data_IF_485545071207
#
_entry.id   IF_485545071207
#
_cell.length_a   1.000
_cell.length_b   1.000
_cell.length_c   1.000
_cell.angle_alpha   90.00
_cell.angle_beta   90.00
_cell.angle_gamma   90.00
#
_symmetry.space_group_name_H-M   'P 1'
#
loop_
_entity.id
_entity.type
_entity.pdbx_description
1 polymer ?
#
# COMPACT_ATOMS: atom_id res chain seq x y z
N UNK A 1 -34.97 57.15 38.92
CA UNK A 1 -33.56 57.40 37.25
C UNK A 1 -33.19 56.81 36.05
N UNK A 2 -34.40 56.74 35.74
CA UNK A 2 -34.83 57.35 34.34
C UNK A 2 -33.55 57.85 33.47
N UNK A 3 -33.47 56.97 31.75
CA UNK A 3 -33.95 56.71 31.16
C UNK A 3 -33.13 56.89 29.48
N UNK A 4 -33.33 55.60 28.72
CA UNK A 4 -32.61 55.72 27.40
C UNK A 4 -33.16 55.11 26.49
N UNK A 5 -33.83 55.41 25.61
CA UNK A 5 -34.33 54.17 24.30
C UNK A 5 -33.45 54.25 22.91
N UNK A 6 -33.98 53.40 22.62
CA UNK A 6 -33.20 53.05 21.32
C UNK A 6 -32.92 53.86 20.07
N UNK A 7 -32.20 53.77 19.14
CA UNK A 7 -32.18 54.30 17.99
C UNK A 7 -31.60 53.42 17.16
N UNK A 8 -31.61 53.38 15.54
CA UNK A 8 -31.26 52.54 14.85
C UNK A 8 -29.80 52.74 14.07
N UNK A 9 -29.64 52.07 12.89
CA UNK A 9 -28.65 51.61 12.02
C UNK A 9 -27.52 51.39 12.28
N UNK A 10 -26.99 49.65 12.06
CA UNK A 10 -26.02 49.03 11.89
C UNK A 10 -25.59 47.72 11.52
N UNK A 11 -25.51 47.86 10.06
CA UNK A 11 -25.57 47.38 9.22
C UNK A 11 -24.60 47.04 9.09
N UNK A 12 -23.52 45.48 9.70
CA UNK A 12 -22.71 44.25 9.86
C UNK A 12 -22.83 44.07 8.67
N UNK A 13 -22.50 44.48 7.30
CA UNK A 13 -21.95 43.96 5.92
C UNK A 13 -20.74 42.96 6.43
N UNK A 14 -21.11 41.68 6.51
CA UNK A 14 -19.94 40.73 6.59
C UNK A 14 -20.44 39.76 5.53
N UNK A 15 -20.46 40.03 4.08
CA UNK A 15 -20.42 39.65 3.11
C UNK A 15 -18.80 38.58 3.10
N UNK A 16 -18.59 37.42 3.53
CA UNK A 16 -17.77 36.34 3.05
C UNK A 16 -17.85 36.02 1.59
N UNK A 17 -17.20 37.31 1.01
CA UNK A 17 -16.48 36.47 -0.32
C UNK A 17 -15.88 35.57 0.03
N UNK A 18 -16.32 34.51 -0.36
CA UNK A 18 -16.15 32.96 -0.71
C UNK A 18 -15.13 32.92 -2.10
N UNK A 19 -13.79 32.92 -2.47
CA UNK A 19 -13.70 33.37 -3.78
C UNK A 19 -13.52 32.31 -4.41
N UNK A 20 -14.45 32.75 -5.79
CA UNK A 20 -15.34 31.76 -6.90
C UNK A 20 -13.91 30.82 -7.51
N UNK A 21 -13.13 31.21 -7.26
CA UNK A 21 -11.51 30.26 -7.44
C UNK A 21 -11.33 28.93 -6.32
N UNK A 22 -11.70 29.49 -5.47
CA UNK A 22 -11.58 28.40 -3.80
C UNK A 22 -12.68 27.26 -4.58
N UNK A 23 -13.88 27.84 -4.92
CA UNK A 23 -14.90 26.95 -5.08
C UNK A 23 -14.71 25.79 -6.18
N UNK A 24 -14.04 26.34 -7.42
CA UNK A 24 -13.95 26.08 -8.75
C UNK A 24 -12.69 24.64 -8.16
N UNK A 25 -11.61 25.07 -7.41
CA UNK A 25 -10.67 24.31 -7.20
C UNK A 25 -11.48 23.06 -6.24
N UNK A 26 -11.76 23.37 -5.26
CA UNK A 26 -12.56 22.83 -4.19
C UNK A 26 -13.42 21.01 -5.51
N UNK A 27 -14.13 22.16 -6.28
CA UNK A 27 -15.12 21.03 -6.87
C UNK A 27 -14.42 20.01 -8.14
N UNK A 28 -13.09 20.84 -8.73
CA UNK A 28 -12.38 19.53 -9.25
C UNK A 28 -11.67 18.63 -8.39
N UNK A 29 -10.88 19.16 -7.04
CA UNK A 29 -10.75 17.89 -6.33
C UNK A 29 -11.36 16.66 -6.11
N UNK A 30 -12.78 17.37 -5.59
CA UNK A 30 -13.94 16.69 -5.45
C UNK A 30 -14.12 15.72 -6.32
N UNK A 31 -14.26 16.24 -8.03
CA UNK A 31 -14.19 15.06 -9.19
C UNK A 31 -13.16 14.40 -8.92
N UNK A 32 -11.99 14.94 -9.09
CA UNK A 32 -10.77 13.94 -9.27
C UNK A 32 -10.46 12.73 -8.10
N UNK A 33 -10.81 13.28 -6.92
CA UNK A 33 -10.55 12.23 -5.74
C UNK A 33 -12.14 10.86 -6.08
N UNK A 34 -13.28 11.26 -6.69
CA UNK A 34 -14.33 10.31 -7.01
C UNK A 34 -13.74 9.86 -8.71
N UNK A 35 -12.82 9.83 -9.07
CA UNK A 35 -12.18 9.18 -9.92
C UNK A 35 -11.29 8.31 -9.56
N UNK A 36 -10.10 8.40 -8.51
CA UNK A 36 -9.32 7.82 -8.10
C UNK A 36 -9.96 7.19 -6.95
N UNK A 37 -9.49 5.29 -7.44
CA UNK A 37 -10.29 4.51 -6.96
C UNK A 37 -8.98 4.05 -5.53
N UNK A 38 -10.00 3.45 -4.60
CA UNK A 38 -9.00 3.28 -3.79
C UNK A 38 -7.92 1.87 -4.26
N UNK A 39 -6.55 1.81 -3.48
CA UNK A 39 -5.56 0.87 -3.67
C UNK A 39 -5.12 0.76 -1.94
N UNK A 40 -5.15 -0.67 -2.41
CA UNK A 40 -4.87 -1.37 -0.82
C UNK A 40 -3.58 -2.10 -1.26
N UNK A 41 -2.69 -2.30 -0.99
CA UNK A 41 -1.77 -3.22 -1.06
C UNK A 41 -1.25 -3.92 0.59
N UNK A 42 -1.31 -5.53 0.23
CA UNK A 42 -1.48 -6.09 1.76
C UNK A 42 0.36 -6.46 1.36
N UNK A 43 0.89 -6.38 2.35
CA UNK A 43 2.40 -6.53 3.01
C UNK A 43 2.54 -7.38 4.14
N UNK A 44 2.93 -8.80 3.90
CA UNK A 44 3.35 -9.88 4.77
C UNK A 44 4.52 -9.82 4.89
N UNK A 45 5.10 -10.00 6.20
CA UNK A 45 6.85 -10.46 6.46
C UNK A 45 6.48 -11.92 6.61
N UNK A 46 7.42 -12.83 6.11
CA UNK A 46 7.72 -13.56 6.28
C UNK A 46 9.17 -14.55 7.28
N UNK A 47 9.80 -15.41 7.68
CA UNK A 47 10.73 -15.35 8.00
C UNK A 47 10.32 -17.07 8.76
N UNK A 48 10.75 -18.43 8.24
CA UNK A 48 10.32 -19.61 8.99
C UNK A 48 9.08 -19.86 8.87
N UNK A 49 8.22 -19.02 8.07
CA UNK A 49 6.48 -19.92 8.09
C UNK A 49 6.63 -21.07 7.57
N UNK A 50 5.75 -22.21 7.98
CA UNK A 50 5.44 -23.42 8.20
C UNK A 50 4.32 -23.38 6.66
N UNK A 51 4.00 -24.80 5.93
CA UNK A 51 2.88 -24.42 4.55
C UNK A 51 1.80 -23.83 5.04
N UNK A 52 1.19 -24.27 6.21
CA UNK A 52 0.25 -24.47 6.90
C UNK A 52 -0.09 -22.16 6.79
N UNK A 53 1.21 -21.71 7.74
CA UNK A 53 0.87 -20.67 8.00
C UNK A 53 0.45 -19.90 6.64
N UNK A 54 1.85 -20.34 5.86
CA UNK A 54 1.58 -19.65 3.66
C UNK A 54 0.69 -19.87 3.13
N UNK A 55 -0.30 -21.01 3.42
CA UNK A 55 -1.07 -21.43 2.69
C UNK A 55 -2.29 -20.76 3.50
N UNK A 56 -2.64 -20.36 4.62
CA UNK A 56 -3.75 -19.49 5.29
C UNK A 56 -3.48 -17.64 4.49
N UNK A 57 -2.17 -17.04 5.13
CA UNK A 57 -1.55 -15.83 4.02
C UNK A 57 -2.03 -15.94 2.64
N UNK A 58 -1.93 -16.99 1.73
CA UNK A 58 -1.78 -17.16 0.50
C UNK A 58 -4.02 -17.26 0.28
N UNK A 59 -4.35 -17.64 0.75
CA UNK A 59 -6.08 -17.78 0.37
C UNK A 59 -6.33 -16.64 1.58
N UNK A 60 -6.23 -15.90 1.83
CA UNK A 60 -6.23 -14.69 2.34
C UNK A 60 -6.09 -13.71 1.00
N UNK A 61 -4.81 -13.54 0.60
CA UNK A 61 -4.77 -12.75 -0.75
C UNK A 61 -5.54 -13.03 -1.96
N UNK A 62 -5.99 -14.58 -2.28
CA UNK A 62 -6.51 -14.83 -3.27
C UNK A 62 -8.27 -14.40 -2.99
N UNK A 63 -8.59 -14.74 -1.76
CA UNK A 63 -10.04 -14.07 -1.31
C UNK A 63 -10.41 -12.50 -1.94
N UNK A 64 -9.09 -11.93 -1.76
CA UNK A 64 -9.32 -10.24 -1.99
C UNK A 64 -8.80 -10.36 -3.83
N UNK A 65 -8.27 -11.19 -4.04
CA UNK A 65 -8.09 -11.37 -5.52
C UNK A 65 -9.34 -11.64 -6.14
N UNK A 66 -10.32 -12.55 -5.73
CA UNK A 66 -11.43 -13.00 -6.63
C UNK A 66 -12.44 -11.84 -6.37
N UNK A 67 -12.70 -11.26 -4.96
CA UNK A 67 -13.36 -10.00 -4.43
C UNK A 67 -13.52 -8.89 -5.63
N UNK A 68 -12.10 -8.20 -5.99
CA UNK A 68 -11.59 -6.98 -6.36
C UNK A 68 -11.88 -7.64 -7.69
N UNK A 69 -11.63 -9.27 -8.67
CA UNK A 69 -12.08 -9.29 -9.71
C UNK A 69 -13.38 -9.28 -10.49
N UNK A 70 -14.41 -9.80 -9.19
CA UNK A 70 -15.95 -9.88 -9.06
C UNK A 70 -16.25 -8.17 -9.48
N UNK A 71 -15.85 -7.48 -8.19
CA UNK A 71 -16.48 -6.23 -8.73
C UNK A 71 -15.89 -5.73 -9.52
N UNK A 72 -14.45 -5.46 -10.26
CA UNK A 72 -13.85 -5.11 -11.46
C UNK A 72 -14.76 -5.27 -12.90
N UNK A 73 -15.17 -6.74 -12.62
CA UNK A 73 -16.28 -7.50 -13.83
C UNK A 73 -17.60 -6.69 -13.88
N UNK A 74 -18.13 -6.54 -12.69
CA UNK A 74 -19.66 -6.12 -12.38
C UNK A 74 -19.17 -4.73 -12.96
N UNK A 75 -18.67 -3.23 -12.86
CA UNK A 75 -18.42 -2.60 -13.24
C UNK A 75 -18.24 -2.13 -14.77
N UNK A 76 -17.33 -3.29 -15.29
CA UNK A 76 -16.89 -2.94 -16.68
C UNK A 76 -18.13 -3.48 -17.83
N UNK A 77 -18.62 -4.44 -17.30
CA UNK A 77 -20.07 -5.09 -17.64
C UNK A 77 -21.19 -4.82 -17.24
N UNK A 78 -21.55 -4.84 -15.88
CA UNK A 78 -22.79 -4.16 -15.65
C UNK A 78 -22.91 -2.60 -15.46
N UNK A 79 -21.85 -1.86 -15.91
CA UNK A 79 -21.84 -0.48 -15.83
C UNK A 79 -22.36 -0.10 -13.94
N UNK A 80 -22.23 -0.97 -13.25
CA UNK A 80 -22.82 -1.25 -11.67
C UNK A 80 -21.62 0.31 -11.04
N UNK A 81 -21.97 1.35 -10.42
CA UNK A 81 -20.69 2.09 -9.68
C UNK A 81 -20.95 1.96 -8.47
N UNK A 82 -19.76 1.27 -8.49
CA UNK A 82 -19.56 0.51 -7.05
C UNK A 82 -18.36 1.35 -6.28
N UNK A 83 -19.22 2.07 -5.37
CA UNK A 83 -18.41 2.97 -4.32
C UNK A 83 -17.54 2.35 -3.33
N UNK A 84 -17.23 1.07 -2.87
CA UNK A 84 -16.32 0.28 -2.63
C UNK A 84 -15.78 -0.18 -3.17
N UNK A 85 -15.42 0.03 -4.75
CA UNK A 85 -14.66 -0.54 -5.41
C UNK A 85 -12.90 -0.23 -5.18
N UNK A 86 -12.31 -0.86 -5.20
CA UNK A 86 -10.76 -0.83 -4.95
C UNK A 86 -9.56 -1.78 -5.64
N UNK A 87 -8.41 -1.14 -5.95
CA UNK A 87 -7.29 -2.05 -6.58
C UNK A 87 -6.78 -2.22 -5.56
N UNK A 88 -6.32 -3.50 -6.16
CA UNK A 88 -5.46 -4.73 -5.19
C UNK A 88 -3.87 -5.14 -5.76
N UNK A 89 -3.31 -4.78 -4.69
CA UNK A 89 -1.71 -5.53 -4.94
C UNK A 89 -1.60 -6.43 -3.39
N UNK A 90 -0.39 -7.88 -3.24
CA UNK A 90 0.12 -8.67 -2.63
C UNK A 90 1.48 -8.65 -2.65
N UNK A 91 1.69 -8.13 -1.67
CA UNK A 91 3.43 -8.17 -1.70
C UNK A 91 3.71 -9.12 -0.05
N UNK A 92 4.85 -10.28 -0.23
CA UNK A 92 5.21 -10.82 1.18
C UNK A 92 6.40 -10.90 0.66
N UNK A 93 7.10 -10.37 1.99
CA UNK A 93 9.05 -10.36 2.27
C UNK A 93 9.35 -11.14 2.85
N UNK A 94 10.45 -11.87 2.29
CA UNK A 94 10.74 -12.85 3.04
C UNK A 94 12.10 -12.37 3.46
N UNK A 95 12.08 -12.66 4.48
CA UNK A 95 13.31 -12.31 5.16
C UNK A 95 14.64 -13.55 5.40
N UNK A 96 15.69 -13.28 5.18
CA UNK A 96 16.56 -14.36 4.88
C UNK A 96 16.45 -15.15 3.99
N UNK A 97 15.87 -15.14 2.90
CA UNK A 97 15.21 -15.83 1.85
C UNK A 97 16.33 -16.43 0.65
N UNK A 98 17.83 -16.27 0.68
CA UNK A 98 18.38 -17.16 -0.15
C UNK A 98 19.95 -17.82 0.87
N UNK A 99 20.37 -19.02 0.51
CA UNK A 99 21.34 -19.67 0.71
C UNK A 99 22.47 -19.95 -0.08
N UNK A 100 23.62 -20.36 0.26
CA UNK A 100 24.78 -20.21 -0.56
C UNK A 100 25.00 -21.86 -1.14
N UNK A 101 24.72 -22.17 -2.46
CA UNK A 101 25.06 -23.47 -2.64
C UNK A 101 25.85 -24.54 -3.11
N UNK A 102 26.40 -25.70 -3.47
CA UNK A 102 27.57 -26.00 -3.88
C UNK A 102 28.59 -25.42 -4.48
N UNK A 103 28.30 -24.40 -5.67
CA UNK A 103 28.78 -24.34 -6.24
C UNK A 103 29.17 -22.22 -5.82
N UNK A 104 28.99 -21.66 -4.33
CA UNK A 104 29.17 -20.21 -3.69
C UNK A 104 27.79 -19.49 -4.51
N UNK A 105 27.09 -20.11 -5.61
CA UNK A 105 25.97 -18.89 -5.53
C UNK A 105 24.15 -18.57 -4.86
N UNK A 106 24.13 -17.76 -4.63
CA UNK A 106 22.87 -17.37 -3.85
C UNK A 106 21.99 -17.55 -4.49
N UNK A 107 21.11 -19.36 -4.25
CA UNK A 107 19.88 -19.72 -4.22
C UNK A 107 18.82 -19.54 -3.51
N UNK A 108 17.63 -19.26 -4.06
CA UNK A 108 16.32 -19.29 -2.85
C UNK A 108 16.08 -20.33 -1.98
N UNK A 109 16.07 -20.08 -0.76
CA UNK A 109 15.99 -21.32 0.18
C UNK A 109 15.21 -21.96 0.29
N UNK A 110 14.72 -23.29 0.95
CA UNK A 110 13.57 -24.63 1.31
C UNK A 110 12.53 -23.71 1.47
N UNK A 111 12.54 -22.16 2.15
CA UNK A 111 10.99 -21.89 2.75
C UNK A 111 10.39 -20.89 1.05
N UNK A 112 11.64 -20.55 0.19
CA UNK A 112 10.71 -19.92 -0.63
C UNK A 112 10.27 -21.07 -1.86
N UNK A 113 11.03 -22.66 -1.56
CA UNK A 113 10.64 -23.30 -2.46
C UNK A 113 9.02 -23.69 -1.92
N UNK A 114 8.92 -23.74 -0.92
CA UNK A 114 7.86 -24.23 0.08
C UNK A 114 6.36 -23.44 -0.50
N UNK A 115 6.81 -21.98 -0.39
CA UNK A 115 5.95 -21.06 -0.89
C UNK A 115 5.44 -21.35 -2.57
N UNK A 116 6.35 -21.72 -3.67
CA UNK A 116 6.05 -22.12 -4.62
C UNK A 116 5.07 -23.33 -4.56
N UNK A 117 5.18 -24.32 -4.10
CA UNK A 117 4.00 -25.68 -3.64
C UNK A 117 2.80 -24.91 -2.91
N UNK A 118 3.35 -24.12 -2.43
CA UNK A 118 1.75 -23.75 -1.88
C UNK A 118 0.90 -22.63 -2.64
N UNK A 119 1.47 -22.14 -3.29
CA UNK A 119 0.26 -21.34 -4.44
C UNK A 119 -0.63 -21.81 -5.33
N UNK A 120 -0.56 -23.17 -5.75
CA UNK A 120 -1.89 -23.63 -6.26
C UNK A 120 -2.53 -24.62 -5.74
N UNK A 121 -1.78 -24.80 -5.00
CA UNK A 121 -2.77 -25.02 -3.35
C UNK A 121 -3.78 -24.24 -2.64
N UNK A 122 -3.38 -23.23 -2.27
CA UNK A 122 -4.04 -21.97 -2.38
C UNK A 122 -5.08 -21.36 -3.38
N UNK A 123 -4.55 -21.50 -4.45
CA UNK A 123 -6.00 -20.99 -5.67
C UNK A 123 -6.89 -22.34 -5.55
N UNK A 124 -6.61 -23.02 -5.65
CA UNK A 124 -7.86 -24.39 -5.93
C UNK A 124 -8.43 -24.43 -4.42
N UNK A 125 -7.86 -24.05 -3.48
CA UNK A 125 -9.15 -23.88 -2.35
C UNK A 125 -10.20 -22.75 -2.73
N UNK A 126 -9.65 -21.89 -2.78
CA UNK A 126 -10.55 -20.77 -3.14
C UNK A 126 -11.36 -20.40 -4.12
N UNK A 127 -10.56 -21.03 -5.41
CA UNK A 127 -11.89 -21.29 -6.46
C UNK A 127 -12.58 -22.76 -6.29
N UNK A 128 -12.58 -23.56 -5.55
CA UNK A 128 -13.56 -24.79 -5.23
C UNK A 128 -13.13 -25.57 -6.78
N UNK A 129 -12.06 -25.38 -7.67
CA UNK A 129 -11.13 -26.07 -8.76
C UNK A 129 -10.12 -26.36 -8.59
N UNK A 130 -9.65 -27.34 -9.70
CA UNK A 130 -8.09 -27.87 -9.66
C UNK A 130 -7.37 -26.38 -10.26
N UNK A 131 -6.90 -25.89 -9.76
CA UNK A 131 -6.34 -24.48 -10.50
C UNK A 131 -4.38 -24.99 -10.42
N UNK A 132 -4.05 -24.54 -11.87
CA UNK A 132 -2.57 -24.29 -11.74
C UNK A 132 -1.94 -22.78 -11.97
N UNK A 133 -1.64 -22.27 -11.32
CA UNK A 133 -1.23 -20.53 -11.19
C UNK A 133 0.51 -20.98 -12.38
N UNK A 134 0.23 -20.10 -13.26
CA UNK A 134 2.14 -20.05 -14.12
C UNK A 134 2.78 -19.94 -13.18
N UNK A 135 4.27 -20.12 -13.37
CA UNK A 135 5.54 -19.86 -12.53
C UNK A 135 5.46 -18.06 -12.93
N UNK A 136 6.33 -17.59 -11.16
CA UNK A 136 6.49 -16.37 -11.41
C UNK A 136 7.77 -15.78 -12.46
N UNK A 137 7.30 -14.09 -13.04
CA UNK A 137 8.51 -13.79 -12.93
C UNK A 137 9.56 -13.48 -12.50
N UNK A 138 10.70 -13.82 -12.39
CA UNK A 138 11.58 -13.41 -11.56
C UNK A 138 12.55 -12.40 -12.55
N UNK A 139 12.67 -11.62 -11.55
CA UNK A 139 13.36 -10.09 -11.35
C UNK A 139 14.44 -10.00 -10.93
N UNK A 140 15.83 -10.15 -10.79
CA UNK A 140 16.51 -9.74 -10.02
C UNK A 140 16.86 -8.22 -9.25
N UNK A 141 17.19 -7.86 -8.39
CA UNK A 141 17.21 -6.48 -7.50
C UNK A 141 18.14 -6.15 -6.41
N UNK A 142 18.28 -4.97 -6.12
CA UNK A 142 19.28 -5.11 -5.60
C UNK A 142 20.01 -5.40 -3.60
N UNK A 143 18.31 -5.86 -3.03
CA UNK A 143 18.51 -6.63 -2.16
C UNK A 143 18.46 -8.13 -2.45
N UNK A 144 18.42 -8.68 -3.40
CA UNK A 144 17.91 -9.69 -3.69
C UNK A 144 17.40 -10.63 -5.25
N UNK A 145 15.95 -10.96 -5.09
CA UNK A 145 15.35 -11.19 -6.09
C UNK A 145 14.05 -10.53 -6.11
N UNK A 146 13.05 -10.62 -6.88
CA UNK A 146 11.41 -10.68 -6.78
C UNK A 146 10.96 -11.87 -7.96
N UNK A 147 10.14 -12.33 -7.18
CA UNK A 147 8.66 -13.03 -7.81
C UNK A 147 7.57 -12.66 -8.18
N UNK A 148 6.94 -12.52 -9.68
CA UNK A 148 6.10 -11.80 -9.35
C UNK A 148 4.72 -12.56 -10.04
N UNK A 149 3.42 -13.00 -9.61
CA UNK A 149 2.98 -13.57 -10.61
C UNK A 149 1.34 -12.76 -10.73
N UNK A 150 0.44 -13.01 -11.88
CA UNK A 150 -0.71 -12.55 -12.19
C UNK A 150 -1.53 -13.66 -11.30
N UNK A 151 -2.19 -13.49 -10.64
CA UNK A 151 -3.46 -14.33 -9.55
C UNK A 151 -4.79 -14.52 -10.86
N UNK A 152 -5.80 -15.79 -10.62
CA UNK A 152 -6.37 -15.72 -11.37
C UNK A 152 -7.38 -14.65 -11.59
N UNK A 153 -7.68 -13.63 -10.27
CA UNK A 153 -8.35 -12.67 -10.87
C UNK A 153 -7.46 -11.21 -11.26
N UNK A 154 -6.43 -11.53 -11.50
CA UNK A 154 -5.96 -10.62 -12.53
C UNK A 154 -4.74 -9.60 -11.93
N UNK A 155 -5.13 -9.74 -10.52
CA UNK A 155 -4.28 -8.54 -9.44
C UNK A 155 -2.82 -9.65 -9.63
N UNK A 156 -1.69 -8.94 -9.06
CA UNK A 156 -0.48 -9.05 -8.63
C UNK A 156 -0.03 -10.16 -7.34
N UNK A 157 0.63 -10.92 -7.28
CA UNK A 157 1.12 -11.33 -5.92
C UNK A 157 2.45 -11.32 -6.29
N UNK A 158 3.41 -10.26 -5.22
CA UNK A 158 4.99 -10.09 -5.44
C UNK A 158 6.00 -10.81 -4.21
N UNK A 159 6.11 -11.43 -4.14
CA UNK A 159 7.41 -12.10 -3.35
C UNK A 159 8.79 -11.22 -3.51
N UNK A 160 9.13 -10.49 -1.94
CA UNK A 160 10.37 -10.05 -2.05
C UNK A 160 11.08 -11.08 -1.92
N UNK A 161 12.55 -11.42 -2.22
CA UNK A 161 13.28 -12.45 -1.85
C UNK A 161 14.48 -11.73 -1.47
N UNK A 162 15.00 -11.42 -0.25
CA UNK A 162 15.53 -10.67 0.58
C UNK A 162 16.98 -11.76 0.86
N UNK A 163 17.85 -11.00 0.26
CA UNK A 163 19.48 -11.44 0.42
C UNK A 163 19.94 -11.16 1.86
N UNK A 164 20.22 -11.75 2.83
CA UNK A 164 21.05 -11.37 4.14
C UNK A 164 22.13 -10.45 4.34
N UNK A 165 23.11 -11.25 2.63
CA UNK A 165 24.43 -10.35 3.06
C UNK A 165 23.93 -8.81 2.05
N UNK A 166 23.05 -8.44 1.32
CA UNK A 166 22.68 -7.52 0.67
C UNK A 166 22.09 -6.21 1.50
N UNK A 167 21.39 -7.15 2.00
CA UNK A 167 20.44 -6.17 3.11
C UNK A 167 20.18 -6.16 4.48
N UNK A 168 19.41 -5.61 5.28
CA UNK A 168 19.46 -5.79 6.40
C UNK A 168 18.10 -6.81 6.68
N UNK A 169 18.27 -7.92 7.51
CA UNK A 169 18.04 -9.03 8.01
C UNK A 169 16.78 -8.94 9.31
N UNK A 170 15.83 -9.13 9.36
CA UNK A 170 14.73 -9.31 10.43
C UNK A 170 13.55 -9.03 10.09
N UNK A 171 12.36 -9.21 10.75
CA UNK A 171 11.43 -8.82 10.73
C UNK A 171 10.53 -7.23 10.49
N UNK A 172 11.25 -6.76 11.40
CA UNK A 172 10.96 -5.69 11.64
C UNK A 172 11.99 -4.18 10.37
N UNK A 173 12.87 -5.05 9.87
CA UNK A 173 13.85 -4.38 8.70
C UNK A 173 13.28 -5.18 7.13
N UNK A 174 12.06 -6.27 7.40
CA UNK A 174 11.33 -6.20 6.05
C UNK A 174 9.83 -5.01 6.08
N UNK A 175 10.16 -4.88 7.37
CA UNK A 175 8.60 -3.69 7.31
C UNK A 175 9.06 -2.34 7.35
N UNK A 176 10.62 -1.75 7.60
CA UNK A 176 10.83 -0.85 6.83
C UNK A 176 10.89 -0.86 5.41
N UNK A 177 11.91 -1.89 4.67
CA UNK A 177 11.49 -2.16 3.15
C UNK A 177 10.67 -1.93 2.43
N UNK A 178 9.14 -2.89 2.86
CA UNK A 178 8.37 -2.05 1.92
C UNK A 178 7.95 -0.87 2.16
N UNK A 179 7.77 -0.09 3.24
CA UNK A 179 8.01 1.39 3.57
C UNK A 179 8.92 2.31 2.33
N UNK A 180 10.03 1.77 2.25
CA UNK A 180 10.64 2.16 1.30
C UNK A 180 10.83 2.18 -0.27
N UNK A 181 10.24 0.71 -0.26
CA UNK A 181 9.53 0.17 -1.72
C UNK A 181 8.22 0.93 -2.39
N UNK A 182 7.18 0.78 -1.40
CA UNK A 182 6.26 1.29 -2.34
C UNK A 182 5.92 3.07 -1.89
N UNK A 183 6.97 3.79 -0.54
CA UNK A 183 6.27 5.06 -0.75
C UNK A 183 7.58 5.25 -1.58
N UNK A 184 8.41 5.06 -1.38
CA UNK A 184 9.91 5.54 -2.21
C UNK A 184 9.76 5.44 -4.20
N UNK A 185 10.12 3.96 -3.71
CA UNK A 185 10.56 3.65 -5.56
C UNK A 185 8.95 3.76 -6.35
N UNK A 186 7.72 3.27 -5.45
CA UNK A 186 6.25 2.35 -6.31
C UNK A 186 5.84 4.56 -6.79
N UNK A 187 5.41 4.87 -5.34
CA UNK A 187 4.94 5.84 -5.25
C UNK A 187 5.29 7.43 -5.97
N UNK A 188 6.66 7.64 -5.27
CA UNK A 188 7.43 8.47 -5.90
C UNK A 188 8.24 8.61 -6.82
N UNK A 189 8.24 7.42 -7.46
CA UNK A 189 9.28 7.04 -8.30
C UNK A 189 10.94 7.40 -8.98
N UNK A 190 10.96 8.23 -7.45
CA UNK A 190 12.37 8.97 -7.64
C UNK A 190 13.15 8.77 -6.08
N UNK A 191 13.93 7.73 -6.53
CA UNK A 191 14.75 7.11 -4.98
C UNK A 191 15.93 7.78 -4.58
N UNK A 192 15.93 9.01 -5.94
CA UNK A 192 17.00 10.13 -4.64
C UNK A 192 16.49 11.08 -4.14
N UNK A 193 14.62 11.43 -3.71
CA UNK A 193 14.31 12.46 -2.92
C UNK A 193 14.38 11.38 -1.75
N UNK A 194 14.37 10.01 -1.76
CA UNK A 194 14.45 9.43 -0.18
C UNK A 194 15.98 9.49 -0.03
N UNK A 195 16.91 9.19 -0.80
CA UNK A 195 18.05 8.94 -0.28
C UNK A 195 18.74 10.59 -0.15
N UNK A 196 17.99 11.44 -0.69
CA UNK A 196 18.04 12.55 -0.02
C UNK A 196 17.88 12.92 1.27
N UNK A 197 16.65 12.46 1.65
CA UNK A 197 16.25 12.67 3.25
C UNK A 197 17.02 11.90 3.65
N UNK A 198 17.52 10.69 3.41
CA UNK A 198 18.09 9.76 4.11
C UNK A 198 19.79 10.43 4.48
N UNK A 199 20.42 10.73 3.60
CA UNK A 199 22.13 11.72 3.69
C UNK A 199 21.89 12.62 4.72
N UNK A 200 20.71 13.40 4.50
CA UNK A 200 20.68 14.87 5.30
C UNK A 200 20.14 14.05 7.18
N UNK A 201 19.78 12.44 7.30
CA UNK A 201 20.00 12.28 8.76
C UNK A 201 21.94 12.01 8.98
N UNK A 202 22.69 11.59 8.14
CA UNK A 202 24.30 11.29 8.13
C UNK A 202 25.19 12.44 8.63
N UNK A 203 24.75 13.43 8.42
CA UNK A 203 25.08 15.30 8.56
C UNK A 203 24.48 16.01 9.86
N UNK A 204 23.82 14.91 10.68
CA UNK A 204 23.41 15.65 12.01
C UNK A 204 23.72 14.74 13.23
N UNK A 205 24.87 14.04 13.95
CA UNK A 205 24.89 14.33 15.21
C UNK A 205 25.11 15.56 15.64
N UNK A 206 24.29 16.38 15.83
CA UNK A 206 24.01 17.33 16.91
C UNK A 206 22.64 17.43 16.92
N UNK A 207 21.78 16.88 18.90
CA UNK A 207 21.20 18.18 19.18
C UNK A 207 20.17 18.35 18.64
N UNK A 208 18.40 18.19 19.39
CA UNK A 208 17.28 18.67 18.95
C UNK A 208 16.21 18.74 17.99
N UNK A 209 15.31 18.14 18.80
CA UNK A 209 13.43 18.77 18.46
C UNK A 209 13.36 17.17 17.52
N UNK A 210 12.93 16.06 17.51
CA UNK A 210 12.09 15.12 16.76
C UNK A 210 10.63 15.67 15.83
N UNK A 211 10.36 16.56 16.72
CA UNK A 211 9.10 17.36 15.84
C UNK A 211 9.49 18.07 14.02
N UNK A 212 11.18 17.96 14.03
CA UNK A 212 11.15 18.59 12.39
C UNK A 212 11.51 17.54 11.43
N UNK A 213 11.38 16.33 11.87
CA UNK A 213 11.52 15.35 10.80
C UNK A 213 9.88 15.28 10.00
N UNK A 214 8.95 15.63 10.17
CA UNK A 214 7.58 15.68 9.51
C UNK A 214 7.44 16.81 8.50
N UNK A 215 8.30 18.16 8.61
CA UNK A 215 8.25 19.19 7.71
C UNK A 215 8.41 18.60 6.33
N UNK A 216 9.88 17.93 6.19
CA UNK A 216 10.65 17.87 5.14
C UNK A 216 9.38 16.55 4.00
N UNK A 217 9.10 15.60 4.81
CA UNK A 217 8.00 15.14 3.72
C UNK A 217 6.53 16.13 3.59
N UNK A 218 6.70 16.50 4.78
CA UNK A 218 4.98 17.74 4.51
C UNK A 218 5.41 18.16 3.45
N UNK A 219 6.86 19.07 3.54
CA UNK A 219 7.09 19.93 2.30
C UNK A 219 7.52 19.05 0.83
N UNK A 220 7.34 17.75 0.72
CA UNK A 220 7.65 17.50 -0.14
C UNK A 220 6.05 16.69 -1.19
N UNK A 221 5.20 16.16 -0.38
CA UNK A 221 3.97 16.25 -0.79
C UNK A 221 3.11 17.38 -0.94
N UNK A 222 4.01 18.49 -0.66
CA UNK A 222 3.11 19.52 -0.99
C UNK A 222 3.33 20.25 -2.67
N UNK A 223 4.50 19.85 -2.89
CA UNK A 223 5.32 20.11 -4.68
C UNK A 223 4.96 18.54 -5.72
N UNK A 224 4.22 17.89 -4.99
CA UNK A 224 3.65 17.01 -5.78
C UNK A 224 2.27 17.22 -6.60
N UNK A 225 1.92 16.59 -7.46
CA UNK A 225 0.43 17.10 -8.36
C UNK A 225 0.02 16.79 -7.80
N UNK A 226 -1.44 17.02 -7.57
CA UNK A 226 -2.66 17.07 -6.94
C UNK A 226 -3.49 15.43 -7.24
N UNK A 227 -3.04 15.37 -8.73
CA UNK A 227 -3.40 13.96 -8.75
C UNK A 227 -2.90 12.85 -7.82
N UNK A 228 -1.66 13.01 -7.85
CA UNK A 228 -0.70 11.78 -7.10
C UNK A 228 -1.01 12.26 -6.04
N UNK A 229 -1.38 13.56 -5.16
CA UNK A 229 -1.62 13.29 -3.99
C UNK A 229 -2.52 12.79 -3.62
N UNK A 230 -3.86 13.20 -4.41
CA UNK A 230 -4.62 12.16 -4.31
C UNK A 230 -4.82 10.78 -4.40
N UNK A 231 -4.31 10.40 -4.99
CA UNK A 231 -3.55 9.01 -5.22
C UNK A 231 -3.08 8.19 -4.13
N UNK A 232 -1.82 8.96 -3.63
CA UNK A 232 -1.28 8.89 -2.22
C UNK A 232 -2.82 8.33 -0.77
N UNK A 233 -3.67 10.32 -0.66
CA UNK A 233 -4.07 9.70 0.24
C UNK A 233 -5.50 8.46 0.19
N UNK A 234 -5.62 7.98 -1.51
CA UNK A 234 -6.42 6.96 -1.07
C UNK A 234 -6.05 5.57 -1.60
N UNK A 235 -4.36 5.53 -0.57
CA UNK A 235 -3.63 4.36 -0.83
C UNK A 235 -3.44 3.97 0.57
N UNK A 236 -3.81 2.73 0.97
CA UNK A 236 -3.43 2.01 1.89
C UNK A 236 -3.13 0.85 1.65
N UNK A 237 -2.07 0.85 3.39
CA UNK A 237 -1.39 -0.44 3.38
C UNK A 237 -1.75 -1.22 4.28
N UNK A 238 -1.86 -2.95 4.51
CA UNK A 238 -2.47 -3.56 5.10
C UNK A 238 -0.91 -4.46 5.46
N UNK A 239 -0.41 -3.77 6.94
CA UNK A 239 0.41 -4.78 7.29
C UNK A 239 0.46 -6.06 7.89
N UNK A 240 0.72 -7.09 7.59
CA UNK A 240 0.34 -8.71 7.68
C UNK A 240 1.32 -9.21 8.71
N UNK A 241 1.40 -10.47 9.37
CA UNK A 241 2.25 -11.15 9.83
C UNK A 241 1.97 -12.75 8.80
N UNK A 242 2.82 -13.36 8.64
CA UNK A 242 3.05 -14.70 7.62
C UNK A 242 1.99 -15.37 7.92
N UNK A 243 0.91 -15.71 9.24
CA UNK A 243 0.32 -16.35 10.16
C UNK A 243 -2.06 -16.02 9.63
N UNK A 244 -2.02 -14.97 8.81
CA UNK A 244 -3.14 -14.53 9.14
C UNK A 244 -3.89 -14.77 8.32
N UNK A 245 -5.43 -14.81 8.86
CA UNK A 245 -6.55 -15.41 7.94
C UNK A 245 -7.78 -14.18 7.51
N UNK A 246 -8.18 -13.64 6.31
CA UNK A 246 -8.99 -12.50 6.57
C UNK A 246 -9.81 -12.55 5.35
N UNK A 247 -10.79 -11.62 5.48
CA UNK A 247 -11.63 -11.69 4.06
C UNK A 247 -12.06 -10.40 3.88
N UNK A 248 -12.69 -10.20 2.57
CA UNK A 248 -12.61 -8.91 1.77
C UNK A 248 -13.22 -7.71 2.61
N UNK A 249 -14.79 -8.54 3.16
CA UNK A 249 -15.34 -7.65 4.03
C UNK A 249 -14.46 -6.74 5.22
N UNK A 250 -13.24 -7.50 5.85
CA UNK A 250 -13.20 -7.11 6.63
C UNK A 250 -12.10 -5.87 6.33
N UNK A 251 -11.56 -5.68 5.09
CA UNK A 251 -10.46 -5.64 4.53
C UNK A 251 -11.01 -4.18 4.39
N UNK A 252 -12.46 -4.13 3.90
CA UNK A 252 -12.90 -2.74 3.21
C UNK A 252 -13.78 -2.18 4.72
N UNK A 253 -14.39 -3.08 5.42
CA UNK A 253 -14.98 -2.54 6.72
C UNK A 253 -13.70 -1.29 7.52
N UNK A 254 -12.07 -2.12 7.35
CA UNK A 254 -11.49 -1.52 7.88
C UNK A 254 -10.75 0.05 6.98
N UNK A 255 -10.77 0.04 5.71
CA UNK A 255 -10.81 1.11 4.86
C UNK A 255 -12.09 2.12 5.07
N UNK A 256 -13.02 1.55 5.44
CA UNK A 256 -13.95 3.00 5.76
C UNK A 256 -14.37 3.52 6.99
N UNK A 257 -13.30 2.96 8.07
CA UNK A 257 -13.15 3.15 9.08
C UNK A 257 -12.03 4.38 9.50
N UNK A 258 -11.01 4.35 8.72
CA UNK A 258 -10.17 4.99 7.97
C UNK A 258 -10.18 6.46 7.17
N UNK A 259 -11.21 6.29 6.26
CA UNK A 259 -11.91 7.34 5.53
C UNK A 259 -12.49 8.46 6.63
N UNK A 260 -13.31 7.56 7.64
CA UNK A 260 -14.07 8.37 8.61
C UNK A 260 -13.21 9.33 9.43
N UNK A 261 -12.37 8.69 9.86
CA UNK A 261 -11.21 9.28 10.32
C UNK A 261 -9.80 10.58 10.07
N UNK A 262 -10.48 10.85 8.66
CA UNK A 262 -9.55 11.84 8.22
C UNK A 262 -9.62 13.11 8.85
#
# INVERSE_FOLDING_TARGET
MIIGTYDEMGTVNGETEFDEQSIEELSMEKKLSAEVHTKIFSCATMWHETETEMLQLLKSIMRLDSDQCARRTARNYLHLKDLDYYEYEGHIFFDDATEEDENNEQVPNKFVQQLLGVIDRAATAIHQCPMKIPPPFKTPTPYGGRLTWILPGGNFLIAHIKDKTKIRHKKRWSQVMYMYYLLGYRLFGDLNIIEKLYKRKRKKNSSKNKSKLFKGFGNLLNNMDNKKRIQMENTYLLALDGDVDFRPEAVRLLVDRMKKNK
#
